data_IF_425159206447
#
_entry.id   IF_425159206447
#
_cell.length_a   1.000
_cell.length_b   1.000
_cell.length_c   1.000
_cell.angle_alpha   90.00
_cell.angle_beta   90.00
_cell.angle_gamma   90.00
#
_symmetry.space_group_name_H-M   'P 1'
#
loop_
_entity.id
_entity.type
_entity.pdbx_description
1 polymer ?
#
# COMPACT_ATOMS: atom_id res chain seq x y z
N UNK A 1 -0.01 8.15 12.34
CA UNK A 1 -0.86 9.23 11.13
C UNK A 1 -2.20 9.43 11.48
N UNK A 2 -2.34 10.88 10.91
CA UNK A 2 -3.29 11.45 11.51
C UNK A 2 -4.63 11.12 10.86
N UNK A 3 -5.88 11.07 11.40
CA UNK A 3 -7.18 11.75 11.25
C UNK A 3 -7.32 10.80 10.36
N UNK A 4 -6.96 9.87 9.20
CA UNK A 4 -7.73 9.11 8.32
C UNK A 4 -9.48 8.02 9.16
N UNK A 5 -10.33 8.35 8.12
CA UNK A 5 -11.62 8.03 7.98
C UNK A 5 -11.25 6.55 8.05
N UNK A 6 -12.12 5.96 8.76
CA UNK A 6 -12.28 4.17 8.63
C UNK A 6 -12.25 3.96 7.21
N UNK A 7 -12.84 4.12 6.27
CA UNK A 7 -13.15 3.98 4.86
C UNK A 7 -12.02 4.13 4.39
N UNK A 8 -11.00 5.59 4.65
CA UNK A 8 -9.75 5.24 4.20
C UNK A 8 -8.94 4.20 4.45
N UNK A 9 -8.53 4.37 6.02
CA UNK A 9 -8.23 3.26 6.71
C UNK A 9 -7.87 1.85 6.02
N UNK A 10 -9.30 1.55 5.66
CA UNK A 10 -9.38 0.01 5.02
C UNK A 10 -8.88 0.33 3.28
N UNK A 11 -9.10 1.26 2.58
CA UNK A 11 -8.36 1.57 1.27
C UNK A 11 -6.94 1.43 1.14
N UNK A 12 -6.36 2.09 2.12
CA UNK A 12 -5.03 1.71 2.67
C UNK A 12 -4.58 0.20 2.33
N UNK A 13 -5.21 0.07 3.27
CA UNK A 13 -5.08 -1.64 3.45
C UNK A 13 -5.43 -2.20 2.51
N UNK A 14 -6.45 -2.21 1.56
CA UNK A 14 -6.44 -2.79 0.22
C UNK A 14 -5.71 -2.77 -0.57
N UNK A 15 -4.85 -1.41 -0.88
CA UNK A 15 -4.01 -1.13 -1.89
C UNK A 15 -2.87 -1.96 -1.36
N UNK A 16 -2.27 -1.97 0.02
CA UNK A 16 -0.75 -2.98 0.36
C UNK A 16 -1.18 -4.44 0.28
N UNK A 17 -2.44 -4.89 0.17
CA UNK A 17 -2.88 -5.75 0.20
C UNK A 17 -2.51 -6.76 -1.18
N UNK A 18 -3.40 -5.61 -2.20
CA UNK A 18 -3.21 -5.86 -3.71
C UNK A 18 -1.38 -5.63 -4.06
N UNK A 19 -0.80 -5.54 -3.05
CA UNK A 19 0.76 -5.34 -3.56
C UNK A 19 1.32 -6.34 -3.48
N UNK A 20 1.08 -6.98 -1.86
CA UNK A 20 1.59 -8.57 -1.81
C UNK A 20 1.29 -9.39 -2.36
N UNK A 21 -0.07 -9.33 -2.75
CA UNK A 21 -0.62 -10.14 -3.83
C UNK A 21 -0.18 -10.68 -5.40
N UNK A 22 0.62 -9.02 -5.58
CA UNK A 22 0.56 -8.41 -7.39
C UNK A 22 2.02 -9.99 -7.81
N UNK A 23 2.19 -10.91 -7.35
CA UNK A 23 3.33 -11.78 -7.99
C UNK A 23 2.66 -13.16 -7.77
N UNK A 24 1.36 -13.24 -6.88
CA UNK A 24 1.00 -14.74 -6.40
C UNK A 24 2.05 -15.21 -5.36
N UNK A 25 2.75 -14.81 -4.42
CA UNK A 25 3.86 -15.39 -3.35
C UNK A 25 3.55 -14.13 -2.55
N UNK A 26 2.60 -14.69 -1.22
CA UNK A 26 2.94 -13.96 -0.40
C UNK A 26 3.72 -14.28 0.69
N UNK A 27 4.35 -13.21 0.97
CA UNK A 27 5.51 -13.67 1.63
C UNK A 27 5.24 -12.81 3.42
N UNK A 28 5.64 -13.65 4.33
CA UNK A 28 5.37 -13.68 5.96
C UNK A 28 6.06 -12.07 6.35
N UNK A 29 6.62 -11.83 6.08
CA UNK A 29 7.12 -9.97 6.18
C UNK A 29 6.51 -8.93 5.97
N UNK A 30 5.54 -9.60 4.66
CA UNK A 30 4.70 -8.30 4.19
C UNK A 30 3.77 -8.93 4.96
N UNK A 31 2.90 -9.64 5.00
CA UNK A 31 1.61 -9.83 5.81
C UNK A 31 1.86 -8.71 7.68
N UNK A 32 3.26 -9.38 8.14
CA UNK A 32 3.36 -9.12 9.08
C UNK A 32 3.74 -7.35 9.11
N UNK A 33 4.14 -6.97 8.34
CA UNK A 33 4.39 -5.27 7.52
C UNK A 33 2.77 -4.53 7.94
N UNK A 34 1.95 -5.14 6.98
CA UNK A 34 0.70 -5.11 6.90
C UNK A 34 -0.02 -4.93 8.29
N UNK A 35 -0.08 -6.33 8.96
CA UNK A 35 -0.80 -6.14 10.48
C UNK A 35 -0.56 -5.07 11.17
N UNK A 36 1.03 -4.97 11.02
CA UNK A 36 1.25 -3.58 12.09
C UNK A 36 0.71 -2.38 12.02
N UNK A 37 0.95 -2.39 10.30
CA UNK A 37 -0.36 -0.96 9.75
C UNK A 37 -1.64 -1.13 10.22
N UNK A 38 -2.63 -1.91 10.27
CA UNK A 38 -3.74 -2.52 10.55
C UNK A 38 -3.91 -1.62 12.23
N UNK A 39 -2.77 -2.21 13.06
CA UNK A 39 -2.81 -1.87 14.82
C UNK A 39 -2.74 -0.65 14.80
N UNK A 40 -1.70 -0.46 14.24
CA UNK A 40 -1.24 1.51 14.43
C UNK A 40 -2.60 2.02 13.64
N UNK A 41 -3.69 1.81 12.80
CA UNK A 41 -4.68 2.34 12.91
C UNK A 41 -5.97 2.05 13.40
N UNK A 42 -5.98 1.08 14.44
CA UNK A 42 -6.70 0.73 15.56
C UNK A 42 -7.70 0.27 14.87
N UNK A 43 -7.83 -0.65 14.18
CA UNK A 43 -8.47 -1.55 13.48
C UNK A 43 -8.70 -2.77 14.06
N UNK A 44 -9.96 -3.65 14.14
CA UNK A 44 -9.87 -4.63 14.48
C UNK A 44 -9.34 -6.02 14.03
N UNK A 45 -9.33 -6.99 14.60
CA UNK A 45 -8.65 -8.43 14.31
C UNK A 45 -9.20 -8.72 12.79
N UNK A 46 -10.27 -8.57 12.21
CA UNK A 46 -11.17 -9.25 11.48
C UNK A 46 -11.00 -8.18 10.22
N UNK A 47 -10.08 -7.02 10.13
CA UNK A 47 -10.21 -6.08 9.23
C UNK A 47 -10.28 -6.45 8.03
N UNK A 48 -9.89 -7.70 7.88
CA UNK A 48 -9.36 -8.11 6.49
C UNK A 48 -10.87 -8.27 5.63
N UNK A 49 -11.74 -8.59 6.31
CA UNK A 49 -13.16 -9.22 5.59
C UNK A 49 -13.54 -7.52 5.27
N UNK A 50 -13.61 -6.56 5.30
CA UNK A 50 -13.63 -5.39 4.59
C UNK A 50 -13.21 -5.24 3.61
N UNK A 51 -11.47 -5.32 3.66
CA UNK A 51 -10.27 -5.17 2.59
C UNK A 51 -11.35 -5.65 1.32
N UNK A 52 -11.07 -7.44 1.62
CA UNK A 52 -11.37 -7.86 0.94
C UNK A 52 -12.95 -7.82 0.06
N UNK A 53 -14.01 -6.69 0.71
CA UNK A 53 -15.04 -6.35 0.37
C UNK A 53 -14.86 -4.79 -0.77
N UNK A 54 -13.42 -4.53 -0.32
CA UNK A 54 -13.08 -2.95 -1.27
C UNK A 54 -12.57 -3.64 -2.56
N UNK A 55 -13.74 -2.88 -3.76
CA UNK A 55 -12.89 -3.03 -4.93
C UNK A 55 -11.63 -1.82 -5.08
N UNK A 56 -10.53 -2.25 -5.75
CA UNK A 56 -9.34 -1.87 -6.22
C UNK A 56 -9.65 -0.48 -6.37
N UNK A 57 -10.20 -0.08 -7.75
CA UNK A 57 -10.61 1.28 -8.09
C UNK A 57 -11.66 1.76 -7.15
N UNK A 58 -12.30 1.21 -6.28
CA UNK A 58 -12.82 1.96 -5.15
C UNK A 58 -11.65 2.75 -3.94
N UNK A 59 -10.63 1.87 -3.81
CA UNK A 59 -9.75 2.24 -3.06
C UNK A 59 -9.01 3.25 -3.82
N UNK A 60 -8.45 3.08 -4.86
CA UNK A 60 -7.82 4.44 -6.04
C UNK A 60 -8.41 5.56 -5.66
N UNK A 61 -9.77 5.44 -5.79
CA UNK A 61 -10.84 6.24 -5.69
C UNK A 61 -11.03 7.83 -4.51
N UNK A 62 -10.83 6.50 -3.06
CA UNK A 62 -10.51 7.29 -1.75
C UNK A 62 -9.28 7.83 -2.04
N UNK A 63 -8.40 7.16 -2.18
CA UNK A 63 -6.73 7.85 -2.12
C UNK A 63 -6.77 8.69 -2.74
N UNK A 64 -7.18 8.98 -3.85
CA UNK A 64 -7.10 10.37 -5.16
C UNK A 64 -7.60 11.26 -4.48
N UNK A 65 -8.49 11.12 -3.90
CA UNK A 65 -9.67 12.44 -3.63
C UNK A 65 -8.44 12.63 -2.00
N UNK A 66 -7.70 12.47 -1.11
CA UNK A 66 -6.98 12.79 -0.15
C UNK A 66 -5.75 14.21 -0.61
N UNK A 67 -5.77 14.53 0.82
CA UNK A 67 -4.46 15.62 1.02
C UNK A 67 -3.18 15.11 0.47
N UNK A 68 -1.99 16.09 -0.53
CA UNK A 68 -0.71 15.93 -0.75
C UNK A 68 -0.36 15.10 0.29
N UNK A 69 0.00 15.43 1.49
CA UNK A 69 0.50 15.08 2.16
C UNK A 69 -0.22 13.44 2.42
N UNK A 70 -0.79 13.30 2.97
CA UNK A 70 -1.33 12.14 3.32
C UNK A 70 -1.28 10.82 1.86
N UNK A 71 -1.38 11.29 1.14
CA UNK A 71 -0.97 11.01 -0.39
C UNK A 71 0.68 10.30 -0.51
N UNK A 72 1.57 11.49 0.16
CA UNK A 72 2.78 10.93 0.23
C UNK A 72 3.37 9.72 1.39
N UNK A 73 2.17 9.89 2.75
CA UNK A 73 2.70 8.92 3.88
C UNK A 73 2.38 7.45 3.00
N UNK A 74 1.55 7.30 2.47
CA UNK A 74 0.70 6.22 1.52
C UNK A 74 1.76 5.83 0.64
N UNK A 75 2.18 6.28 0.00
CA UNK A 75 3.23 6.34 -1.42
C UNK A 75 4.48 5.78 -0.10
N UNK A 76 4.98 6.25 0.39
CA UNK A 76 6.04 5.49 2.13
C UNK A 76 6.04 4.52 2.73
N UNK A 77 4.16 4.33 2.88
CA UNK A 77 3.98 2.78 3.46
C UNK A 77 3.98 1.70 1.85
N UNK A 78 3.57 2.14 1.02
CA UNK A 78 3.87 1.14 -0.10
C UNK A 78 5.06 0.74 -0.46
N UNK A 79 5.99 1.45 -0.66
CA UNK A 79 7.39 2.15 -0.51
C UNK A 79 7.76 0.72 0.42
N UNK A 80 7.83 1.25 1.37
CA UNK A 80 8.49 -0.05 2.93
C UNK A 80 7.93 -1.41 2.50
N UNK A 81 6.68 -1.46 2.13
CA UNK A 81 5.99 -2.97 1.99
C UNK A 81 7.10 -3.44 0.83
N UNK A 82 7.36 -2.70 -0.12
CA UNK A 82 7.97 -3.51 -1.43
C UNK A 82 9.32 -4.26 -0.72
N UNK A 83 10.16 -3.01 -0.41
CA UNK A 83 11.22 -3.28 -0.04
C UNK A 83 11.57 -4.16 1.69
N UNK A 84 10.95 -4.14 2.05
CA UNK A 84 10.55 -4.60 3.53
C UNK A 84 11.46 -6.31 3.82
N UNK A 85 11.72 -7.04 2.68
CA UNK A 85 12.04 -8.27 2.65
C UNK A 85 13.36 -8.54 1.84
N UNK A 86 13.89 -7.32 1.70
CA UNK A 86 14.90 -6.85 0.50
C UNK A 86 15.07 -7.85 -0.88
N UNK A 87 13.90 -8.36 -0.89
CA UNK A 87 13.91 -8.88 -2.74
C UNK A 87 12.41 -8.40 -3.79
N UNK A 88 13.72 -7.34 -4.33
CA UNK A 88 11.96 -6.23 -4.60
C UNK A 88 11.81 -6.74 -6.07
N UNK A 89 10.62 -7.09 -5.87
CA UNK A 89 9.43 -7.65 -7.02
C UNK A 89 8.88 -7.05 -8.33
N UNK A 90 9.76 -7.11 -9.71
CA UNK A 90 9.04 -6.19 -10.45
C UNK A 90 7.54 -5.76 -10.45
N UNK A 91 6.46 -6.79 -9.98
CA UNK A 91 4.97 -6.71 -10.31
C UNK A 91 4.60 -5.49 -9.11
N UNK A 92 5.74 -6.05 -7.94
CA UNK A 92 5.07 -5.10 -6.66
C UNK A 92 5.08 -3.46 -7.31
N UNK A 93 6.29 -3.58 -7.82
CA UNK A 93 6.89 -1.93 -8.31
C UNK A 93 5.99 -1.80 -9.27
N UNK A 94 5.70 -2.61 -10.39
CA UNK A 94 4.69 -1.78 -11.53
C UNK A 94 3.29 -1.28 -10.98
N UNK A 95 2.43 -2.12 -10.02
CA UNK A 95 1.74 -1.50 -8.73
C UNK A 95 1.54 -0.56 -8.10
N UNK A 96 2.89 -0.29 -7.47
CA UNK A 96 3.18 1.08 -7.24
C UNK A 96 2.94 2.14 -7.95
N UNK A 97 3.75 1.75 -9.11
CA UNK A 97 3.66 3.26 -10.02
C UNK A 97 2.51 3.14 -10.59
N UNK A 98 1.68 2.18 -10.58
CA UNK A 98 0.11 2.42 -11.56
C UNK A 98 -0.68 3.25 -10.29
N UNK A 99 -0.47 2.84 -9.09
CA UNK A 99 -1.12 3.47 -8.11
C UNK A 99 -0.55 5.06 -7.68
N UNK A 100 0.40 5.07 -7.61
CA UNK A 100 0.65 7.15 -7.84
C UNK A 100 0.42 7.61 -9.03
N UNK A 101 0.31 6.73 -10.18
CA UNK A 101 -0.25 7.71 -11.39
C UNK A 101 -1.65 7.87 -11.38
N UNK A 102 -2.51 6.75 -11.45
CA UNK A 102 -3.80 7.22 -10.62
C UNK A 102 -3.70 7.95 -9.85
N UNK A 103 -3.32 8.00 -8.85
CA UNK A 103 -3.75 8.88 -7.24
C UNK A 103 -2.94 10.23 -8.00
N UNK A 104 -2.45 10.27 -9.31
CA UNK A 104 -1.51 11.69 -8.49
C UNK A 104 -0.18 12.00 -7.85
N UNK A 105 -0.18 10.89 -7.03
CA UNK A 105 0.93 10.77 -6.15
C UNK A 105 2.63 10.95 -6.61
N UNK A 106 3.09 12.40 -5.90
CA UNK A 106 4.78 12.62 -5.97
C UNK A 106 5.42 11.35 -5.84
N UNK A 107 6.36 10.51 -6.04
CA UNK A 107 6.98 9.80 -5.84
C UNK A 107 8.62 10.11 -4.98
N UNK A 108 8.39 10.23 -4.08
CA UNK A 108 9.01 10.54 -2.89
C UNK A 108 10.31 9.08 -2.90
N UNK A 109 9.78 8.08 -3.00
CA UNK A 109 10.01 6.79 -2.49
C UNK A 109 10.69 6.53 -4.03
N UNK A 110 11.84 6.40 -4.40
CA UNK A 110 12.05 5.86 -5.94
C UNK A 110 12.83 4.79 -5.51
N UNK A 111 11.37 3.44 -6.35
CA UNK A 111 11.91 2.02 -6.26
C UNK A 111 13.04 1.86 -7.67
N UNK A 112 13.51 2.28 -8.15
CA UNK A 112 14.44 2.24 -9.27
C UNK A 112 15.79 2.29 -8.32
N UNK A 113 16.06 3.06 -7.38
CA UNK A 113 16.86 3.05 -6.97
C UNK A 113 17.50 1.69 -6.37
N UNK A 114 16.38 0.99 -6.09
CA UNK A 114 16.60 -0.63 -5.19
C UNK A 114 16.62 -1.69 -6.59
N UNK A 115 15.75 -1.20 -7.33
CA UNK A 115 16.22 -2.04 -8.74
C UNK A 115 17.08 -2.28 -9.54
N UNK A 116 17.95 -1.07 -9.55
CA UNK A 116 19.27 -1.49 -10.68
C UNK A 116 20.48 -2.24 -10.17
N UNK A 117 20.07 -2.71 -9.08
CA UNK A 117 20.94 -3.12 -8.78
C UNK A 117 21.46 -4.82 -9.39
N UNK A 118 21.00 -5.19 -10.14
CA UNK A 118 20.80 -6.45 -10.95
C UNK A 118 22.34 -6.59 -11.73
#
# INVERSE_FOLDING_TARGET
>A
MEDLTYNTKIAVLKILNDIINADNIVKDVEVDYMNEIARSFELADNYMNEVNDLVTLQALSIISSLSVDLKEKIAQLMGNMIIIDKDINYNEVKLYNEVCDYCNIDKDFNVKDYTDFS
#
